data_IF_033195020535
#
_entry.id   IF_033195020535
#
_cell.length_a   1.000
_cell.length_b   1.000
_cell.length_c   1.000
_cell.angle_alpha   90.00
_cell.angle_beta   90.00
_cell.angle_gamma   90.00
#
_symmetry.space_group_name_H-M   'P 1'
#
loop_
_entity.id
_entity.type
_entity.pdbx_description
1 polymer ?
#
# COMPACT_ATOMS: atom_id res chain seq x y z
N UNK A 1 -19.58 -2.96 -5.03
CA UNK A 1 -18.91 -3.83 -5.34
C UNK A 1 -17.39 -4.10 -4.97
N UNK A 2 -16.06 -3.44 -5.32
CA UNK A 2 -15.26 -3.83 -4.54
C UNK A 2 -14.96 -3.92 -3.56
N UNK A 3 -15.39 -2.89 -2.68
CA UNK A 3 -14.99 -2.38 -0.99
C UNK A 3 -15.66 -3.93 -0.19
N UNK A 4 -16.90 -4.23 -1.00
CA UNK A 4 -17.61 -5.30 -0.63
C UNK A 4 -16.85 -6.85 -0.82
N UNK A 5 -16.13 -6.81 -1.82
CA UNK A 5 -15.67 -8.19 -2.10
C UNK A 5 -14.00 -7.61 -2.60
N UNK A 6 -13.46 -7.29 -2.00
CA UNK A 6 -12.18 -6.72 -2.24
C UNK A 6 -11.30 -8.17 -2.45
N UNK A 7 -11.26 -9.08 -2.27
CA UNK A 7 -10.69 -10.67 -3.07
C UNK A 7 -10.87 -10.68 -4.65
N UNK A 8 -11.98 -10.25 -4.86
CA UNK A 8 -12.09 -10.22 -6.67
C UNK A 8 -11.52 -9.21 -7.18
N UNK A 9 -11.03 -8.44 -6.61
CA UNK A 9 -9.84 -6.86 -7.12
C UNK A 9 -9.00 -7.50 -7.04
N UNK A 10 -8.02 -8.50 -6.17
CA UNK A 10 -6.39 -8.38 -5.66
C UNK A 10 -6.33 -9.84 -5.48
N UNK A 11 -6.93 -11.18 -5.13
CA UNK A 11 -6.50 -11.87 -4.42
C UNK A 11 -6.38 -11.59 -2.71
N UNK A 12 -5.89 -12.51 -2.36
CA UNK A 12 -5.95 -12.39 -0.62
C UNK A 12 -4.80 -11.86 -0.38
N UNK A 13 -3.86 -11.69 -0.89
CA UNK A 13 -2.15 -11.38 -0.25
C UNK A 13 -1.69 -10.41 -0.69
N UNK A 14 -2.63 -9.63 -1.93
CA UNK A 14 -1.93 -8.05 -2.04
C UNK A 14 -2.66 -6.57 -1.47
N UNK A 15 -1.82 -5.88 -1.24
CA UNK A 15 -1.62 -4.29 -0.39
C UNK A 15 -3.19 -4.22 -0.37
N UNK A 16 -4.06 -4.10 -1.73
CA UNK A 16 -5.13 -3.16 -2.09
C UNK A 16 -6.22 -4.60 -1.37
N UNK A 17 -6.50 -5.35 -0.96
CA UNK A 17 -7.34 -6.48 -0.17
C UNK A 17 -7.05 -6.00 0.96
N UNK A 18 -5.85 -6.04 1.68
CA UNK A 18 -5.51 -5.74 3.12
C UNK A 18 -6.04 -4.13 3.04
N UNK A 19 -5.83 -3.11 2.83
CA UNK A 19 -6.76 -1.89 3.07
C UNK A 19 -7.83 -1.56 2.69
N UNK A 20 -8.40 -2.41 1.56
CA UNK A 20 -9.94 -2.53 1.74
C UNK A 20 -10.48 -3.10 2.89
N UNK A 21 -9.97 -3.89 3.89
CA UNK A 21 -10.24 -4.75 4.66
C UNK A 21 -9.67 -4.20 6.07
N UNK A 22 -8.92 -3.18 6.32
CA UNK A 22 -7.99 -2.85 6.96
C UNK A 22 -8.84 -1.62 7.68
N UNK A 23 -9.03 -0.60 6.45
CA UNK A 23 -9.16 0.75 6.35
C UNK A 23 -10.89 0.53 5.70
N UNK A 24 -11.76 0.47 6.86
CA UNK A 24 -13.41 0.69 6.46
C UNK A 24 -13.88 1.98 5.80
N UNK A 25 -14.04 1.17 4.79
CA UNK A 25 -14.90 2.19 3.48
C UNK A 25 -13.80 2.63 2.61
N UNK A 26 -12.56 2.50 2.84
CA UNK A 26 -11.44 2.54 1.41
C UNK A 26 -11.73 1.62 0.48
N UNK A 27 -10.85 2.19 -0.79
CA UNK A 27 -11.09 1.47 -2.42
C UNK A 27 -9.79 1.90 -2.44
N UNK A 28 -9.09 0.48 -2.73
CA UNK A 28 -7.72 0.51 -3.45
C UNK A 28 -7.13 -0.11 -4.83
N UNK A 29 -6.38 0.27 -5.53
CA UNK A 29 -5.84 -0.25 -6.35
C UNK A 29 -4.41 -0.16 -6.76
N UNK A 30 -3.82 -1.01 -6.94
CA UNK A 30 -2.64 -1.31 -7.51
C UNK A 30 -2.71 -1.37 -9.33
N UNK A 31 -2.17 -0.14 -9.98
CA UNK A 31 -2.19 -0.48 -11.32
C UNK A 31 -0.34 -1.42 -11.79
N UNK A 32 -0.63 -1.32 -13.59
CA UNK A 32 0.73 -1.88 -13.87
C UNK A 32 1.18 -0.58 -13.52
N UNK A 33 3.11 -1.09 -13.85
CA UNK A 33 4.38 0.26 -13.85
C UNK A 33 3.83 0.41 -12.24
N UNK A 34 4.01 0.28 -11.68
CA UNK A 34 4.01 0.39 -10.09
C UNK A 34 2.89 1.66 -9.67
N UNK A 35 1.73 1.99 -10.57
CA UNK A 35 0.75 2.86 -9.96
C UNK A 35 -0.12 2.33 -8.82
N UNK A 36 -0.45 3.40 -8.17
CA UNK A 36 -1.33 2.66 -7.22
C UNK A 36 -2.38 4.31 -7.15
N UNK A 37 -3.64 4.22 -7.11
CA UNK A 37 -5.07 4.14 -6.54
C UNK A 37 -5.29 4.12 -5.28
N UNK A 38 -5.80 4.89 -4.37
CA UNK A 38 -6.36 5.14 -2.67
C UNK A 38 -7.40 6.22 -3.17
N UNK A 39 -8.88 5.76 -2.48
CA UNK A 39 -9.66 6.56 -1.92
C UNK A 39 -10.08 6.26 -0.26
N UNK A 40 -9.84 7.57 0.36
CA UNK A 40 -10.60 6.94 1.99
C UNK A 40 -11.57 7.16 2.60
N UNK A 41 -12.43 7.03 3.33
CA UNK A 41 -13.72 7.06 3.83
C UNK A 41 -13.53 8.52 4.34
N UNK A 42 -12.69 9.49 4.55
CA UNK A 42 -12.90 10.94 5.32
C UNK A 42 -12.96 11.21 3.95
N UNK A 43 -12.76 11.02 2.23
CA UNK A 43 -13.08 12.03 1.31
C UNK A 43 -11.79 12.32 0.63
N UNK A 44 -10.46 11.93 1.54
CA UNK A 44 -9.01 12.34 0.69
C UNK A 44 -9.05 11.08 -0.41
N UNK A 45 -8.34 11.29 -1.16
CA UNK A 45 -7.59 10.29 -2.47
C UNK A 45 -6.58 10.49 -2.82
N UNK A 46 -5.72 9.76 -3.34
CA UNK A 46 -4.57 9.64 -3.93
C UNK A 46 -4.14 8.77 -4.94
N UNK A 47 -3.18 9.26 -5.75
CA UNK A 47 -2.97 8.35 -7.02
C UNK A 47 -1.26 9.08 -7.17
N UNK A 48 -0.08 7.75 -7.10
CA UNK A 48 1.32 8.01 -7.78
C UNK A 48 1.14 6.73 -8.61
N UNK A 49 2.53 7.30 -9.25
CA UNK A 49 3.35 6.16 -9.60
C UNK A 49 4.76 6.09 -9.26
N UNK A 50 5.40 5.29 -9.30
CA UNK A 50 7.01 5.31 -9.19
C UNK A 50 7.39 4.93 -10.63
N UNK A 51 8.81 6.37 -10.66
CA UNK A 51 8.98 6.58 -11.94
C UNK A 51 9.47 5.33 -13.39
N UNK A 52 10.50 4.60 -12.59
CA UNK A 52 11.02 3.20 -12.62
C UNK A 52 10.18 1.89 -13.08
N UNK A 53 8.65 2.40 -13.08
CA UNK A 53 8.22 1.13 -12.66
C UNK A 53 8.28 -0.05 -12.16
N UNK A 54 9.09 0.30 -10.58
CA UNK A 54 9.29 -0.96 -9.95
C UNK A 54 8.43 -0.96 -8.36
N UNK A 55 7.98 -1.84 -8.02
CA UNK A 55 6.72 -2.24 -7.03
C UNK A 55 7.76 -2.04 -5.34
N UNK A 56 8.86 -1.61 -5.61
CA UNK A 56 9.52 -1.57 -4.26
C UNK A 56 9.63 -0.23 -3.37
N UNK A 57 9.62 0.79 -4.00
CA UNK A 57 8.92 2.08 -3.33
C UNK A 57 7.57 1.94 -2.95
N UNK A 58 6.75 1.70 -3.83
CA UNK A 58 5.42 1.70 -3.60
C UNK A 58 4.61 1.25 -2.01
N UNK A 59 5.07 0.52 -1.24
CA UNK A 59 4.38 -0.07 -0.34
C UNK A 59 5.04 0.88 0.51
N UNK A 60 6.40 0.98 0.81
CA UNK A 60 6.77 2.39 2.03
C UNK A 60 6.48 4.09 1.94
N UNK A 61 5.79 4.10 0.22
CA UNK A 61 5.54 5.82 -0.03
C UNK A 61 3.91 5.33 0.25
N UNK A 62 3.09 4.56 0.30
CA UNK A 62 1.76 4.75 0.74
C UNK A 62 1.30 4.78 2.28
N UNK A 63 2.16 3.82 3.22
CA UNK A 63 2.24 3.21 4.68
C UNK A 63 2.14 4.93 4.93
N UNK A 64 3.42 5.54 4.44
CA UNK A 64 3.60 6.93 5.05
C UNK A 64 3.05 7.98 4.89
N UNK A 65 2.12 7.79 3.64
CA UNK A 65 1.22 8.60 3.26
C UNK A 65 -0.26 8.39 4.42
N UNK A 66 -0.55 7.08 4.64
CA UNK A 66 -1.81 6.95 5.54
C UNK A 66 -1.31 7.36 6.85
N UNK A 67 -0.34 6.85 7.54
CA UNK A 67 0.24 7.51 8.70
C UNK A 67 0.30 8.74 8.55
N UNK A 68 0.58 9.80 7.61
CA UNK A 68 -0.06 11.25 7.58
C UNK A 68 -1.31 11.71 7.62
N UNK A 69 -1.86 10.71 6.96
CA UNK A 69 -3.46 11.17 7.21
C UNK A 69 -4.26 10.51 8.29
N UNK A 70 -3.42 10.06 9.51
CA UNK A 70 -4.19 9.52 10.11
C UNK A 70 -4.50 7.89 10.17
N UNK A 71 -4.46 7.46 9.22
CA UNK A 71 -5.14 5.90 8.81
C UNK A 71 -3.79 5.00 9.06
N UNK A 72 -2.86 4.84 9.91
CA UNK A 72 -1.34 4.23 10.44
C UNK A 72 -2.12 2.78 11.27
N UNK A 73 -1.14 2.00 11.61
CA UNK A 73 -1.98 0.74 12.39
C UNK A 73 -0.78 -0.34 11.48
N UNK A 74 -1.63 -1.18 11.88
CA UNK A 74 -1.36 -2.50 11.26
C UNK A 74 -1.05 -2.81 9.79
N UNK A 75 -2.22 -2.02 9.47
CA UNK A 75 -2.17 -2.73 7.78
C UNK A 75 -1.25 -1.65 6.88
N UNK A 76 -1.11 -0.29 7.48
CA UNK A 76 0.20 0.75 6.94
C UNK A 76 1.37 0.13 6.77
N UNK A 77 1.26 -0.78 8.71
CA UNK A 77 3.01 -1.47 8.99
C UNK A 77 3.20 -2.41 8.02
N UNK A 78 2.68 -3.32 7.60
CA UNK A 78 2.42 -4.49 7.15
C UNK A 78 3.04 -4.20 5.50
N UNK A 79 2.26 -2.85 4.94
CA UNK A 79 2.84 -2.37 3.62
C UNK A 79 3.78 -1.77 3.62
N UNK A 80 4.14 -1.23 3.98
CA UNK A 80 5.36 -0.55 4.30
C UNK A 80 6.67 -1.56 4.23
N UNK A 81 6.27 -2.54 5.18
CA UNK A 81 7.43 -3.55 5.33
C UNK A 81 8.38 -3.73 3.84
N UNK A 82 9.25 -3.58 3.58
CA UNK A 82 9.95 -3.68 2.69
C UNK A 82 11.41 -3.83 2.74
N UNK A 83 11.84 -4.97 3.33
CA UNK A 83 13.07 -5.19 4.14
C UNK A 83 14.54 -5.30 2.42
N UNK A 84 15.44 -5.28 2.98
CA UNK A 84 16.21 -5.59 1.92
C UNK A 84 17.03 -6.54 2.21
N UNK A 85 17.47 -7.87 1.84
CA UNK A 85 17.78 -9.27 1.60
C UNK A 85 19.56 -9.02 0.89
N UNK A 86 19.88 -9.42 1.44
CA UNK A 86 21.65 -9.34 1.32
C UNK A 86 21.49 -11.29 1.48
N UNK A 87 21.30 -12.18 0.23
CA UNK A 87 21.47 -13.80 0.73
C UNK A 87 20.02 -14.10 0.87
N UNK A 88 20.52 -15.19 2.33
CA UNK A 88 19.29 -14.92 2.93
C UNK A 88 19.02 -14.58 4.74
N UNK A 89 19.84 -13.34 4.41
CA UNK A 89 19.44 -12.59 5.64
C UNK A 89 18.95 -11.39 5.42
N UNK A 90 18.70 -10.22 6.16
CA UNK A 90 17.68 -9.10 6.75
C UNK A 90 19.24 -8.19 6.28
N UNK A 91 19.01 -7.33 5.56
CA UNK A 91 20.50 -6.27 5.51
C UNK A 91 20.08 -4.92 5.63
N UNK A 92 18.70 -4.77 5.46
CA UNK A 92 18.28 -3.27 5.96
C UNK A 92 16.91 -2.98 5.15
N UNK A 93 16.17 -1.76 4.57
CA UNK A 93 14.65 -1.81 4.64
C UNK A 93 14.81 -0.56 3.30
N UNK A 94 13.61 -0.37 2.58
CA UNK A 94 13.49 0.86 2.27
C UNK A 94 12.03 1.28 3.32
N UNK A 95 12.70 2.80 3.06
CA UNK A 95 11.55 3.77 3.89
C UNK A 95 11.17 4.87 3.10
N UNK A 96 9.95 5.56 3.27
CA UNK A 96 9.68 7.61 2.78
C UNK A 96 10.65 7.97 3.65
N UNK A 97 11.29 8.92 3.55
CA UNK A 97 11.80 9.96 4.25
C UNK A 97 11.41 11.58 4.33
N UNK A 98 9.79 11.36 3.97
CA UNK A 98 9.27 12.26 4.02
C UNK A 98 7.73 12.28 4.83
#
# INVERSE_FOLDING_TARGET
>A
AMRAHPAYVAGTRRPDTWLMRGIPGALSKMGAEAVQALALPDGRALAFKVDDGATRALGPVLARLLERWGHGGETAARIGRAPLMGGAAEVGEIRAAF
#
